data_IF_555971269113
#
_entry.id   IF_555971269113
#
_cell.length_a   1.000
_cell.length_b   1.000
_cell.length_c   1.000
_cell.angle_alpha   90.00
_cell.angle_beta   90.00
_cell.angle_gamma   90.00
#
_symmetry.space_group_name_H-M   'P 1'
#
loop_
_entity.id
_entity.type
_entity.pdbx_description
1 polymer ?
#
# COMPACT_ATOMS: atom_id res chain seq x y z
N UNK A 1 -4.63 -1.44 -9.90
CA UNK A 1 -3.62 -0.62 -9.50
C UNK A 1 -2.88 -0.24 -8.27
N UNK A 2 -3.32 -0.24 -7.38
CA UNK A 2 -2.68 -0.32 -6.17
C UNK A 2 -1.53 -1.08 -6.16
N UNK A 3 -1.36 -2.36 -6.31
CA UNK A 3 -0.44 -3.05 -6.87
C UNK A 3 0.70 -2.84 -7.84
N UNK A 4 0.29 -2.44 -8.54
CA UNK A 4 1.38 -2.06 -9.59
C UNK A 4 1.89 -0.73 -9.26
N UNK A 5 1.16 0.35 -8.69
CA UNK A 5 2.10 1.33 -8.40
C UNK A 5 2.67 1.42 -6.89
N UNK A 6 2.52 0.00 -6.53
CA UNK A 6 3.43 0.43 -5.10
C UNK A 6 4.66 -0.23 -5.14
N UNK A 7 4.75 -1.80 -6.34
CA UNK A 7 5.63 -1.95 -6.93
C UNK A 7 6.53 -1.07 -7.45
N UNK A 8 6.38 0.02 -8.26
CA UNK A 8 6.83 0.88 -9.07
C UNK A 8 7.46 2.25 -7.98
N UNK A 9 7.02 2.52 -6.92
CA UNK A 9 7.20 3.59 -5.86
C UNK A 9 7.97 2.87 -4.58
N UNK A 10 8.40 1.44 -4.54
CA UNK A 10 9.21 0.84 -3.43
C UNK A 10 9.72 0.91 -4.18
N UNK A 11 10.89 0.83 -4.87
CA UNK A 11 12.39 1.06 -5.15
C UNK A 11 13.03 2.57 -4.54
N UNK A 12 12.14 3.28 -5.29
CA UNK A 12 11.98 4.69 -5.00
C UNK A 12 12.28 5.24 -3.61
N UNK A 13 10.76 5.22 -2.70
CA UNK A 13 10.96 5.46 -1.45
C UNK A 13 11.82 4.22 -0.14
N UNK A 14 12.27 3.22 -0.93
CA UNK A 14 13.62 2.59 -0.22
C UNK A 14 15.05 3.43 0.11
N UNK A 15 15.46 4.40 -0.78
CA UNK A 15 16.32 5.40 -0.52
C UNK A 15 15.93 6.70 0.50
N UNK A 16 17.07 6.11 1.48
CA UNK A 16 17.26 7.33 2.52
C UNK A 16 16.70 8.66 2.07
N UNK A 17 18.03 8.93 1.06
CA UNK A 17 18.40 10.45 0.61
C UNK A 17 16.56 11.05 0.09
N UNK A 18 16.13 10.07 -1.04
CA UNK A 18 14.89 10.50 -1.12
C UNK A 18 13.54 10.44 0.20
N UNK A 19 13.96 9.59 1.24
CA UNK A 19 12.74 10.28 2.38
C UNK A 19 13.18 11.53 2.87
N UNK A 20 14.34 11.99 2.95
CA UNK A 20 14.82 13.19 3.36
C UNK A 20 14.22 14.52 2.49
N UNK A 21 14.29 13.92 1.29
CA UNK A 21 13.54 15.31 0.29
C UNK A 21 12.72 15.47 -0.27
N UNK A 22 11.63 14.06 0.12
CA UNK A 22 10.32 14.13 -0.37
C UNK A 22 9.70 13.44 1.45
N UNK A 23 9.85 14.38 2.54
CA UNK A 23 9.20 13.97 3.92
C UNK A 23 7.92 13.50 4.00
N UNK A 24 7.42 14.81 3.03
CA UNK A 24 5.36 14.16 2.84
C UNK A 24 4.74 13.26 2.43
N UNK A 25 5.38 13.08 1.06
CA UNK A 25 5.17 12.11 0.39
C UNK A 25 5.74 10.43 1.31
N UNK A 26 7.12 10.55 1.20
CA UNK A 26 7.08 9.07 2.22
C UNK A 26 6.64 8.59 3.56
N UNK A 27 6.31 9.95 3.80
CA UNK A 27 4.98 9.52 5.52
C UNK A 27 3.92 9.03 4.37
N UNK A 28 3.39 9.28 3.43
CA UNK A 28 2.04 8.61 2.81
C UNK A 28 2.57 7.23 2.52
N UNK A 29 3.83 7.34 1.42
CA UNK A 29 4.14 6.05 1.16
C UNK A 29 4.11 5.10 2.39
N UNK A 30 4.88 5.27 3.75
CA UNK A 30 5.13 3.96 4.61
C UNK A 30 3.40 4.08 5.23
N UNK A 31 2.48 4.75 5.26
CA UNK A 31 1.29 4.45 5.90
C UNK A 31 0.68 3.91 4.48
N UNK A 32 0.96 3.84 3.50
CA UNK A 32 -0.16 2.96 2.51
C UNK A 32 0.79 1.37 2.56
N UNK A 33 1.85 1.79 2.98
CA UNK A 33 2.80 0.25 3.36
C UNK A 33 2.74 -0.60 3.94
N UNK A 34 2.35 -0.07 5.22
CA UNK A 34 1.63 -0.65 6.40
C UNK A 34 0.41 -1.59 6.15
N UNK A 35 -0.69 -0.53 5.38
CA UNK A 35 -1.99 -1.29 5.07
C UNK A 35 -1.30 -2.44 4.32
N UNK A 36 -0.72 -2.23 2.93
CA UNK A 36 -0.99 -3.01 1.94
C UNK A 36 0.25 -4.31 2.59
N UNK A 37 0.84 -4.01 3.49
CA UNK A 37 1.29 -5.64 4.26
C UNK A 37 0.90 -6.24 5.11
N UNK A 38 -0.15 -5.39 5.60
CA UNK A 38 -1.68 -5.94 6.45
C UNK A 38 -2.43 -6.81 5.66
N UNK A 39 -2.52 -6.35 4.70
CA UNK A 39 -3.58 -7.16 3.33
C UNK A 39 -2.95 -7.99 3.11
N UNK A 40 -1.64 -8.08 2.77
CA UNK A 40 -1.10 -9.41 2.24
C UNK A 40 -0.63 -10.24 3.24
N UNK A 41 -0.77 -9.91 4.60
CA UNK A 41 -0.54 -10.94 5.75
C UNK A 41 -1.94 -11.79 5.66
N UNK A 42 -2.80 -11.18 5.55
CA UNK A 42 -4.62 -11.53 5.70
C UNK A 42 -4.56 -12.61 4.57
N UNK A 43 -4.54 -11.81 3.42
CA UNK A 43 -4.59 -12.79 2.21
C UNK A 43 -3.56 -14.18 2.19
N UNK A 44 -2.15 -14.10 3.22
CA UNK A 44 -1.20 -15.44 3.22
C UNK A 44 -2.11 -16.28 3.80
N UNK A 45 -2.41 -15.87 5.01
CA UNK A 45 -3.06 -16.46 6.11
C UNK A 45 -4.26 -16.71 5.76
N UNK A 46 -5.10 -16.92 5.15
CA UNK A 46 -6.33 -17.27 4.29
C UNK A 46 -6.54 -17.46 2.80
N UNK A 47 -5.60 -18.22 1.89
CA UNK A 47 -5.23 -18.53 1.10
C UNK A 47 -6.72 -18.72 0.13
N UNK A 48 -7.95 -18.89 0.18
CA UNK A 48 -9.23 -19.04 0.03
C UNK A 48 -9.67 -17.26 -0.24
N UNK A 49 -9.13 -17.14 -1.44
CA UNK A 49 -9.87 -15.47 -1.95
C UNK A 49 -11.09 -15.19 -1.92
N UNK A 50 -11.82 -16.36 -2.18
CA UNK A 50 -13.33 -16.37 -2.06
C UNK A 50 -13.81 -15.72 -0.93
N UNK A 51 -13.36 -16.10 0.17
CA UNK A 51 -14.36 -16.06 1.38
C UNK A 51 -13.19 -14.84 1.92
N UNK A 52 -12.11 -14.08 1.15
CA UNK A 52 -11.49 -13.09 1.89
C UNK A 52 -12.00 -11.89 1.09
N UNK A 53 -12.49 -11.69 -0.09
CA UNK A 53 -13.26 -10.78 -1.22
C UNK A 53 -14.36 -10.25 -0.60
N UNK A 54 -15.70 -10.54 -0.03
CA UNK A 54 -16.47 -10.10 0.66
C UNK A 54 -16.14 -9.28 2.01
N UNK A 55 -14.65 -9.16 2.11
CA UNK A 55 -14.97 -8.54 3.57
C UNK A 55 -14.76 -6.72 3.08
N UNK A 56 -15.91 -6.07 3.27
CA UNK A 56 -15.67 -4.64 2.94
C UNK A 56 -14.90 -3.99 3.63
N UNK A 57 -13.57 -3.88 4.50
CA UNK A 57 -12.61 -3.47 5.49
C UNK A 57 -11.40 -3.88 4.13
N UNK A 58 -11.48 -5.08 3.72
CA UNK A 58 -10.28 -5.01 2.60
C UNK A 58 -10.44 -3.95 1.19
N UNK A 59 -11.87 -3.68 0.70
CA UNK A 59 -12.38 -3.03 0.27
C UNK A 59 -12.29 -1.55 0.25
N UNK A 60 -12.45 -0.84 1.46
CA UNK A 60 -11.66 0.20 2.15
C UNK A 60 -10.39 0.54 2.22
N UNK A 61 -9.94 -0.60 2.77
CA UNK A 61 -8.14 -0.33 2.76
C UNK A 61 -7.55 -0.24 1.29
N UNK A 62 -8.05 -0.93 0.50
CA UNK A 62 -7.23 -0.65 -1.06
C UNK A 62 -8.04 0.11 -1.81
N UNK A 63 -8.89 1.20 -1.61
CA UNK A 63 -9.09 2.33 -1.89
C UNK A 63 -8.41 3.22 -1.38
N UNK A 64 -8.00 3.55 -0.12
CA UNK A 64 -7.34 4.09 0.66
C UNK A 64 -5.92 4.27 0.13
N UNK A 65 -5.34 2.70 0.09
CA UNK A 65 -4.31 2.88 -0.67
C UNK A 65 -3.88 3.29 -2.08
N UNK A 66 -4.77 3.59 -2.87
CA UNK A 66 -4.73 3.66 -4.16
C UNK A 66 -5.01 5.09 -3.65
N UNK A 67 -5.74 5.83 -2.83
CA UNK A 67 -5.65 7.48 -2.51
C UNK A 67 -4.42 7.98 -2.24
N UNK A 68 -3.27 7.05 -1.37
CA UNK A 68 -2.32 7.46 -0.87
C UNK A 68 -1.43 7.58 -1.89
N UNK A 69 -1.33 6.52 -2.53
CA UNK A 69 -0.39 6.31 -4.03
C UNK A 69 -0.53 7.71 -4.73
N UNK A 70 -1.81 8.14 -5.14
CA UNK A 70 -2.22 9.00 -5.92
C UNK A 70 -1.66 10.69 -5.05
N UNK A 71 -1.43 10.51 -4.29
CA UNK A 71 -0.98 11.87 -3.51
C UNK A 71 0.47 11.58 -3.23
N UNK A 72 1.45 11.05 -3.50
CA UNK A 72 2.64 10.51 -3.68
C UNK A 72 3.49 10.44 -4.86
N UNK A 73 2.11 10.12 -6.25
CA UNK A 73 2.91 10.93 -7.74
C UNK A 73 2.69 11.76 -8.12
#
# INVERSE_FOLDING_TARGET
NCQRSWLYLEPIFSSEDINRQLPVESKRYQTMERIWRQIMKGAKENPQVITLCPDNRLLDNLKECNKLLEQVQ
#
